data_IF_731366850467
#
_entry.id   IF_731366850467
#
_cell.length_a   1.000
_cell.length_b   1.000
_cell.length_c   1.000
_cell.angle_alpha   90.00
_cell.angle_beta   90.00
_cell.angle_gamma   90.00
#
_symmetry.space_group_name_H-M   'P 1'
#
loop_
_entity.id
_entity.type
_entity.pdbx_description
1 polymer ?
#
# COMPACT_ATOMS: atom_id res chain seq x y z
N UNK A 1 -29.58 -10.53 -15.78
CA UNK A 1 -30.43 -10.51 -17.30
C UNK A 1 -29.29 -11.01 -18.38
N UNK A 2 -29.53 -11.94 -19.02
CA UNK A 2 -28.75 -11.72 -20.55
C UNK A 2 -28.03 -10.59 -21.44
N UNK A 3 -27.05 -11.14 -21.68
CA UNK A 3 -26.34 -10.20 -22.47
C UNK A 3 -27.11 -9.87 -24.03
N UNK A 4 -27.24 -8.38 -24.39
CA UNK A 4 -28.00 -8.05 -25.60
C UNK A 4 -27.53 -8.71 -27.08
N UNK A 5 -28.08 -8.99 -28.28
CA UNK A 5 -26.83 -9.52 -29.33
C UNK A 5 -25.98 -8.62 -29.79
N UNK A 6 -26.44 -7.36 -29.47
CA UNK A 6 -25.52 -5.96 -29.93
C UNK A 6 -24.88 -5.19 -29.56
N UNK A 7 -24.66 -6.21 -27.88
CA UNK A 7 -23.34 -5.64 -26.86
C UNK A 7 -22.02 -5.62 -27.14
N UNK A 8 -21.96 -3.98 -27.72
CA UNK A 8 -20.40 -3.48 -27.73
C UNK A 8 -19.85 -3.51 -26.20
N UNK A 9 -19.05 -4.69 -26.12
CA UNK A 9 -18.30 -4.68 -24.91
C UNK A 9 -17.16 -3.83 -24.70
N UNK A 10 -16.71 -3.28 -25.62
CA UNK A 10 -15.68 -1.68 -25.29
C UNK A 10 -16.43 -0.36 -25.06
N UNK A 11 -17.46 0.18 -25.61
CA UNK A 11 -18.16 1.23 -25.11
C UNK A 11 -18.73 0.94 -23.86
N UNK A 12 -19.34 -0.52 -23.56
CA UNK A 12 -19.97 -0.40 -21.69
C UNK A 12 -18.55 -0.48 -21.05
N UNK A 13 -17.30 -0.67 -21.07
CA UNK A 13 -16.84 -0.21 -20.50
C UNK A 13 -15.89 0.69 -20.40
N UNK A 14 -15.76 1.29 -21.65
CA UNK A 14 -15.49 2.51 -21.74
C UNK A 14 -16.59 3.48 -20.58
N UNK A 15 -17.46 3.78 -20.78
CA UNK A 15 -18.55 4.15 -19.97
C UNK A 15 -18.68 4.18 -18.47
N UNK A 16 -18.16 2.93 -18.27
CA UNK A 16 -17.98 2.08 -16.63
C UNK A 16 -17.24 3.64 -16.20
N UNK A 17 -16.03 2.97 -16.77
CA UNK A 17 -14.43 3.70 -16.35
C UNK A 17 -15.09 5.03 -16.71
N UNK A 18 -15.46 5.59 -17.46
CA UNK A 18 -15.61 7.54 -17.45
C UNK A 18 -16.33 7.72 -16.63
N UNK A 19 -17.42 6.65 -15.85
CA UNK A 19 -18.38 6.95 -14.47
C UNK A 19 -17.99 7.02 -13.85
N UNK A 20 -17.09 5.90 -13.04
CA UNK A 20 -16.04 5.81 -11.84
C UNK A 20 -15.08 6.32 -11.73
N UNK A 21 -14.05 7.02 -13.00
CA UNK A 21 -13.40 7.96 -12.41
C UNK A 21 -13.21 9.03 -12.43
N UNK A 22 -14.65 9.72 -13.60
CA UNK A 22 -14.58 11.10 -13.19
C UNK A 22 -15.20 11.35 -11.75
N UNK A 23 -15.98 10.55 -11.60
CA UNK A 23 -16.64 10.56 -10.21
C UNK A 23 -15.39 11.00 -9.32
N UNK A 24 -14.37 10.07 -9.12
CA UNK A 24 -13.01 10.17 -7.65
C UNK A 24 -12.65 11.45 -8.41
N UNK A 25 -12.34 11.89 -9.37
CA UNK A 25 -11.80 13.18 -10.54
C UNK A 25 -12.23 14.17 -9.74
N UNK A 26 -13.54 14.43 -10.01
CA UNK A 26 -14.74 15.52 -9.50
C UNK A 26 -14.76 15.29 -7.92
N UNK A 27 -14.45 15.03 -6.88
CA UNK A 27 -14.47 14.19 -5.40
C UNK A 27 -13.43 15.26 -4.88
N UNK A 28 -12.21 14.82 -5.41
CA UNK A 28 -10.93 15.02 -5.15
C UNK A 28 -10.57 16.54 -5.52
N UNK A 29 -11.58 17.21 -6.60
CA UNK A 29 -10.92 18.47 -6.99
C UNK A 29 -12.35 19.22 -6.90
N UNK A 30 -12.99 18.89 -5.85
CA UNK A 30 -14.60 19.66 -6.07
C UNK A 30 -14.88 21.08 -5.92
N UNK A 31 -13.33 21.84 -5.24
CA UNK A 31 -13.39 23.09 -5.15
C UNK A 31 -12.85 23.96 -6.31
N UNK A 32 -13.01 22.99 -7.48
CA UNK A 32 -12.60 23.81 -9.16
C UNK A 32 -13.38 23.03 -9.66
N UNK A 33 -13.76 24.61 -10.44
CA UNK A 33 -14.48 23.41 -11.93
C UNK A 33 -14.28 22.84 -12.73
N UNK A 34 -15.28 22.27 -13.42
CA UNK A 34 -15.03 21.29 -14.49
C UNK A 34 -14.51 21.47 -15.52
N UNK A 35 -14.93 22.84 -16.15
CA UNK A 35 -13.83 23.28 -17.23
C UNK A 35 -13.59 24.72 -17.01
N UNK A 36 -12.79 24.36 -16.73
CA UNK A 36 -11.64 25.95 -16.20
C UNK A 36 -10.23 25.60 -16.68
N UNK A 37 -9.66 26.25 -17.17
CA UNK A 37 -7.80 25.85 -17.12
C UNK A 37 -7.29 27.13 -16.92
N UNK A 38 -8.02 28.40 -15.94
CA UNK A 38 -6.96 29.70 -15.32
C UNK A 38 -6.47 29.31 -14.69
N UNK A 39 -6.48 28.67 -13.85
CA UNK A 39 -5.42 27.82 -12.16
C UNK A 39 -4.92 26.69 -12.68
N UNK A 40 -3.99 26.49 -12.55
CA UNK A 40 -2.79 25.14 -12.45
C UNK A 40 -3.77 24.06 -12.10
N UNK A 41 -4.31 24.32 -10.76
CA UNK A 41 -5.53 23.53 -10.19
C UNK A 41 -6.98 22.73 -11.34
N UNK A 42 -7.14 24.17 -11.62
CA UNK A 42 -8.52 23.80 -12.74
C UNK A 42 -7.87 23.33 -14.21
N UNK A 43 -6.80 23.28 -14.52
CA UNK A 43 -6.49 22.71 -15.72
C UNK A 43 -5.81 21.76 -15.81
N UNK A 44 -5.29 21.31 -14.10
CA UNK A 44 -4.95 19.88 -13.84
C UNK A 44 -6.29 19.05 -13.88
N UNK A 45 -7.68 19.17 -12.72
CA UNK A 45 -8.61 18.58 -13.12
C UNK A 45 -8.99 18.21 -14.69
N UNK A 46 -9.32 19.17 -15.71
CA UNK A 46 -9.48 19.35 -17.02
C UNK A 46 -8.79 18.47 -17.26
N UNK A 47 -7.11 18.42 -17.49
CA UNK A 47 -6.57 17.19 -18.14
C UNK A 47 -6.89 15.68 -17.73
N UNK A 48 -7.27 15.50 -16.05
CA UNK A 48 -7.65 14.37 -15.59
C UNK A 48 -9.06 13.85 -16.21
N UNK A 49 -10.23 14.54 -16.57
CA UNK A 49 -11.32 14.02 -16.68
C UNK A 49 -11.45 13.45 -18.34
N UNK A 50 -12.08 12.17 -18.13
CA UNK A 50 -12.01 11.50 -19.20
C UNK A 50 -13.46 12.12 -20.40
N UNK A 51 -13.22 12.79 -21.67
CA UNK A 51 -14.73 12.70 -22.35
C UNK A 51 -15.06 11.89 -23.06
N UNK A 52 -16.33 11.74 -23.82
CA UNK A 52 -16.83 10.94 -24.60
C UNK A 52 -16.48 10.59 -25.98
N UNK A 53 -15.69 11.34 -26.53
CA UNK A 53 -15.16 11.42 -27.50
C UNK A 53 -13.29 11.15 -27.49
N UNK A 54 -12.90 10.85 -26.29
CA UNK A 54 -11.33 10.39 -26.02
C UNK A 54 -11.33 9.11 -26.79
N UNK A 55 -9.80 8.82 -27.60
CA UNK A 55 -9.77 7.80 -27.83
C UNK A 55 -9.10 7.18 -27.06
N UNK A 56 -9.36 5.53 -26.85
CA UNK A 56 -8.80 4.99 -25.28
C UNK A 56 -8.13 5.21 -25.28
N UNK A 57 -6.72 5.42 -26.10
CA UNK A 57 -5.17 5.34 -25.37
C UNK A 57 -5.24 6.96 -24.85
N UNK A 58 -6.07 7.89 -24.92
CA UNK A 58 -6.22 9.19 -24.38
C UNK A 58 -7.01 9.17 -22.91
N UNK A 59 -8.01 8.47 -22.92
CA UNK A 59 -8.33 7.92 -21.94
C UNK A 59 -7.82 7.48 -20.57
N UNK A 60 -7.12 6.57 -21.06
CA UNK A 60 -5.62 5.60 -20.24
C UNK A 60 -4.77 6.94 -19.70
N UNK A 61 -4.46 7.37 -20.83
CA UNK A 61 -3.57 8.46 -19.81
C UNK A 61 -3.88 9.59 -18.95
N UNK A 62 -5.36 9.72 -19.03
CA UNK A 62 -6.13 10.68 -17.87
C UNK A 62 -6.35 10.28 -16.79
N UNK A 63 -6.65 8.58 -16.89
CA UNK A 63 -6.30 7.85 -15.72
C UNK A 63 -4.63 7.74 -15.23
N UNK A 64 -3.69 7.59 -15.64
CA UNK A 64 -2.98 7.56 -15.33
C UNK A 64 -2.36 8.30 -14.70
N UNK A 65 -2.65 9.69 -15.57
CA UNK A 65 -2.20 11.07 -14.72
C UNK A 65 -3.14 11.21 -13.31
N UNK A 66 -4.03 11.08 -13.01
CA UNK A 66 -4.61 11.13 -11.71
C UNK A 66 -4.33 10.11 -10.76
N UNK A 67 -4.21 8.88 -11.28
CA UNK A 67 -3.86 7.60 -10.68
C UNK A 67 -1.88 7.28 -10.05
N UNK A 68 -1.35 7.62 -10.79
CA UNK A 68 0.07 7.18 -10.80
C UNK A 68 0.87 8.41 -10.38
N UNK A 69 0.85 10.09 -11.17
CA UNK A 69 0.98 10.80 -11.32
C UNK A 69 0.76 12.17 -10.21
N UNK A 70 -0.19 12.47 -10.13
CA UNK A 70 -1.07 13.01 -9.40
C UNK A 70 -1.09 12.12 -7.75
N UNK A 71 -0.71 11.16 -7.77
CA UNK A 71 -0.66 10.33 -6.27
C UNK A 71 -1.30 9.59 -5.92
N UNK A 72 -2.70 8.86 -6.20
CA UNK A 72 -3.70 8.38 -5.87
C UNK A 72 -3.53 7.12 -5.52
N UNK A 73 -2.48 6.13 -6.17
CA UNK A 73 -2.20 5.08 -6.14
C UNK A 73 -0.78 5.04 -5.02
N UNK A 74 -0.36 6.15 -4.27
CA UNK A 74 0.24 6.03 -3.45
C UNK A 74 0.16 4.84 -1.90
N UNK A 75 -1.05 4.86 -2.15
CA UNK A 75 -1.58 4.10 -0.94
C UNK A 75 -1.08 2.50 -0.98
N UNK A 76 -0.85 2.50 -2.28
CA UNK A 76 -0.06 0.82 -2.92
C UNK A 76 1.11 0.93 -2.87
N UNK A 77 1.78 2.03 -2.57
CA UNK A 77 3.32 1.71 -2.59
C UNK A 77 4.13 2.31 -1.08
N UNK A 78 4.29 0.75 -0.45
CA UNK A 78 4.78 0.60 0.84
C UNK A 78 5.72 1.72 0.50
N UNK A 79 6.18 2.86 1.97
CA UNK A 79 7.44 3.48 1.79
C UNK A 79 8.55 2.61 2.17
N UNK A 80 9.51 2.25 1.05
CA UNK A 80 10.37 1.90 1.58
C UNK A 80 11.97 2.96 1.50
N UNK A 81 12.19 2.88 3.24
CA UNK A 81 12.92 3.73 3.50
C UNK A 81 14.32 2.59 3.31
N UNK A 82 15.75 2.56 2.63
CA UNK A 82 17.03 1.86 2.82
C UNK A 82 18.22 2.89 2.97
N UNK A 83 18.29 2.19 4.18
CA UNK A 83 19.58 2.69 5.09
C UNK A 83 20.46 1.72 4.53
N UNK A 84 21.75 2.47 3.80
CA UNK A 84 23.21 1.66 2.82
C UNK A 84 23.86 0.79 3.93
N UNK A 85 23.59 -0.56 4.49
CA UNK A 85 24.27 -1.32 5.12
C UNK A 85 25.24 -2.05 4.45
N UNK A 86 26.38 -1.42 3.94
CA UNK A 86 27.32 -2.27 3.26
C UNK A 86 28.71 -2.30 4.29
N UNK A 87 28.94 -1.43 5.58
CA UNK A 87 30.04 -1.56 6.04
C UNK A 87 29.91 -1.90 7.35
N UNK A 88 29.35 -1.36 8.23
CA UNK A 88 28.58 -2.05 9.60
C UNK A 88 28.68 -3.25 10.27
N UNK A 89 28.08 -4.33 9.21
CA UNK A 89 27.86 -5.56 9.79
C UNK A 89 28.48 -6.99 9.31
N UNK A 90 29.85 -6.26 8.87
CA UNK A 90 31.12 -7.33 8.33
C UNK A 90 31.97 -7.64 9.38
N UNK A 91 32.19 -6.42 10.51
CA UNK A 91 33.19 -6.13 11.98
C UNK A 91 32.36 -6.58 13.13
N UNK A 92 31.32 -6.89 13.02
CA UNK A 92 30.64 -7.45 14.20
C UNK A 92 30.44 -8.33 14.18
N UNK A 93 30.62 -9.45 15.05
CA UNK A 93 29.97 -10.73 15.88
C UNK A 93 28.73 -10.48 16.26
N UNK A 94 27.46 -10.65 15.19
CA UNK A 94 26.62 -10.21 15.84
C UNK A 94 25.83 -11.42 17.04
N UNK A 95 25.16 -11.20 18.31
CA UNK A 95 24.15 -11.76 19.24
C UNK A 95 22.94 -12.16 17.92
N UNK A 96 22.24 -13.13 18.42
CA UNK A 96 21.17 -13.58 18.13
C UNK A 96 20.10 -12.44 17.94
N UNK A 97 19.40 -12.04 17.44
CA UNK A 97 18.09 -10.99 17.26
C UNK A 97 16.72 -11.92 16.54
N UNK A 98 15.70 -12.12 17.56
CA UNK A 98 14.94 -12.05 17.22
C UNK A 98 13.57 -11.02 17.13
N UNK A 99 13.46 -10.65 15.69
CA UNK A 99 12.68 -9.66 15.29
C UNK A 99 10.94 -10.47 15.22
N UNK A 100 9.84 -9.55 15.80
CA UNK A 100 8.63 -9.97 15.26
C UNK A 100 7.92 -8.75 14.59
N UNK A 101 7.24 -9.36 13.71
CA UNK A 101 6.65 -8.44 12.66
C UNK A 101 5.10 -8.39 12.97
N UNK A 102 4.89 -7.38 13.08
CA UNK A 102 2.92 -7.33 13.21
C UNK A 102 2.49 -6.05 12.14
N UNK A 103 1.46 -7.12 11.49
CA UNK A 103 0.89 -6.03 10.59
C UNK A 103 -0.61 -5.92 10.89
N UNK A 104 -1.09 -4.90 10.80
CA UNK A 104 -2.51 -4.43 11.23
C UNK A 104 -3.66 -5.57 10.11
N UNK A 105 -4.51 -5.90 10.54
CA UNK A 105 -5.38 -6.65 9.47
C UNK A 105 -6.15 -5.67 8.09
N UNK A 106 -5.88 -6.00 7.32
CA UNK A 106 -6.38 -5.29 6.21
C UNK A 106 -7.83 -4.78 6.27
N UNK A 107 -9.35 -5.64 6.50
CA UNK A 107 -10.30 -5.54 6.96
C UNK A 107 -10.26 -4.50 8.00
N UNK A 108 -9.11 -4.44 9.02
CA UNK A 108 -9.54 -3.20 10.16
C UNK A 108 -8.71 -1.89 9.85
N UNK A 109 -8.56 -1.42 9.01
CA UNK A 109 -7.74 -0.29 8.86
C UNK A 109 -9.21 0.64 8.50
N UNK A 110 -8.83 1.85 8.47
CA UNK A 110 -9.41 2.93 8.56
C UNK A 110 -9.51 3.57 7.22
N UNK A 111 -10.62 4.01 6.77
CA UNK A 111 -11.03 4.02 4.93
C UNK A 111 -9.94 4.69 4.85
N UNK A 112 -8.79 5.13 4.10
CA UNK A 112 -8.25 6.14 3.43
C UNK A 112 -6.82 6.45 4.26
N UNK A 113 -6.74 5.86 5.55
CA UNK A 113 -5.19 5.42 6.54
C UNK A 113 -4.62 4.16 5.84
N UNK A 114 -3.16 4.37 6.15
CA UNK A 114 -2.41 2.84 5.97
C UNK A 114 -2.47 1.71 6.74
N UNK A 115 -2.35 0.83 6.67
CA UNK A 115 -2.44 -0.06 7.98
C UNK A 115 -1.01 0.25 8.51
N UNK A 116 -1.03 0.16 9.64
CA UNK A 116 -0.07 0.07 10.85
C UNK A 116 0.37 -0.93 11.27
N UNK A 117 1.76 -0.83 10.98
CA UNK A 117 2.62 -2.11 10.76
C UNK A 117 3.70 -1.52 12.92
N UNK A 118 4.05 -2.89 12.93
CA UNK A 118 4.64 -2.77 14.59
C UNK A 118 6.20 -3.82 14.63
N UNK A 119 7.16 -3.72 14.88
CA UNK A 119 8.15 -3.75 15.04
C UNK A 119 8.52 -4.11 16.28
N UNK A 120 9.04 -5.42 16.94
CA UNK A 120 9.62 -5.38 18.19
C UNK A 120 11.02 -6.63 18.30
N UNK A 121 12.11 -5.84 18.50
CA UNK A 121 13.43 -6.39 18.18
C UNK A 121 13.67 -6.41 19.39
N UNK A 122 14.42 -8.24 19.74
CA UNK A 122 15.16 -8.27 20.89
C UNK A 122 16.14 -8.89 20.85
N UNK A 123 17.16 -9.28 21.73
CA UNK A 123 19.01 -9.70 21.41
C UNK A 123 19.17 -10.81 22.28
N UNK A 124 19.20 -11.73 22.50
CA UNK A 124 19.18 -13.25 22.91
C UNK A 124 21.07 -12.56 23.52
N UNK A 125 21.43 -11.86 24.76
CA UNK A 125 22.54 -11.60 25.10
C UNK A 125 23.62 -12.63 25.06
N UNK A 126 22.70 -13.84 25.65
CA UNK A 126 23.53 -15.23 26.72
C UNK A 126 23.71 -15.97 25.37
N UNK A 127 23.64 -15.85 24.24
CA UNK A 127 23.82 -16.85 23.37
C UNK A 127 24.70 -16.48 21.90
N UNK A 128 25.20 -17.70 21.44
CA UNK A 128 26.13 -16.71 19.74
C UNK A 128 25.61 -17.55 19.14
N UNK A 129 25.71 -17.39 17.90
CA UNK A 129 25.51 -17.97 16.38
C UNK A 129 25.72 -19.18 16.58
N UNK A 130 26.56 -20.08 16.80
CA UNK A 130 26.90 -21.50 17.58
C UNK A 130 25.80 -22.01 18.06
N UNK A 131 25.07 -21.81 19.36
CA UNK A 131 24.20 -22.17 19.98
C UNK A 131 22.54 -21.99 19.86
N UNK A 132 22.70 -21.02 18.79
CA UNK A 132 20.94 -21.25 18.17
C UNK A 132 20.83 -22.06 16.87
N UNK A 133 21.64 -22.90 16.63
CA UNK A 133 21.64 -23.45 15.10
C UNK A 133 20.29 -25.24 16.49
N UNK A 134 20.70 -25.26 16.80
CA UNK A 134 20.03 -26.19 18.12
C UNK A 134 18.05 -25.92 17.65
N UNK A 135 17.67 -27.03 16.99
CA UNK A 135 16.10 -27.15 16.65
C UNK A 135 15.66 -27.19 18.18
N UNK A 136 16.19 -27.74 18.97
CA UNK A 136 15.27 -28.09 20.35
C UNK A 136 15.21 -26.83 20.96
N UNK A 137 16.29 -26.14 21.02
CA UNK A 137 16.11 -24.97 21.15
C UNK A 137 15.32 -23.70 20.90
N UNK A 138 15.34 -23.42 19.86
CA UNK A 138 14.46 -22.96 18.56
C UNK A 138 12.70 -23.06 18.80
N UNK A 139 12.51 -24.16 19.14
CA UNK A 139 11.01 -24.41 19.40
C UNK A 139 10.82 -24.29 20.53
N UNK A 140 11.52 -24.53 21.66
CA UNK A 140 11.57 -23.87 23.42
C UNK A 140 11.22 -22.39 23.37
N UNK A 141 12.14 -21.66 22.54
CA UNK A 141 12.11 -20.13 22.65
C UNK A 141 10.91 -19.97 21.75
N UNK A 142 10.46 -20.46 20.68
CA UNK A 142 9.22 -19.71 20.22
C UNK A 142 7.93 -20.05 21.55
N UNK A 143 7.98 -21.37 21.89
CA UNK A 143 6.71 -21.21 22.89
C UNK A 143 6.79 -20.44 23.67
N UNK A 144 7.93 -20.08 24.34
CA UNK A 144 8.22 -18.95 25.39
C UNK A 144 7.38 -17.62 24.98
N UNK A 145 7.96 -16.96 23.68
CA UNK A 145 7.49 -16.03 22.92
C UNK A 145 6.12 -16.25 22.74
N UNK A 146 5.73 -17.26 22.22
CA UNK A 146 4.18 -17.57 22.36
C UNK A 146 3.37 -17.50 23.45
N UNK A 147 3.63 -17.66 24.80
CA UNK A 147 2.98 -18.02 25.82
C UNK A 147 3.18 -16.11 26.10
N UNK A 148 4.49 -15.67 26.06
CA UNK A 148 4.50 -14.10 27.24
C UNK A 148 4.09 -13.11 26.06
N UNK A 149 3.72 -13.56 24.86
CA UNK A 149 2.81 -12.53 23.51
C UNK A 149 1.15 -12.69 24.07
N UNK A 150 0.97 -13.60 24.04
CA UNK A 150 -0.64 -14.38 24.95
C UNK A 150 -0.99 -13.32 25.88
N UNK A 151 0.31 -13.63 26.85
CA UNK A 151 0.14 -12.34 28.29
C UNK A 151 0.19 -10.69 28.07
N UNK A 152 0.44 -10.01 26.98
CA UNK A 152 0.93 -9.06 26.72
C UNK A 152 -0.43 -8.51 26.31
N UNK A 153 -0.78 -9.30 25.67
CA UNK A 153 -2.23 -8.82 24.30
C UNK A 153 -2.98 -8.94 25.28
N UNK A 154 -3.57 -9.69 26.03
CA UNK A 154 -4.79 -9.67 27.55
C UNK A 154 -4.18 -8.62 28.29
N UNK A 155 -3.53 -7.72 28.43
CA UNK A 155 -2.89 -6.60 29.56
C UNK A 155 -3.39 -5.06 28.90
N UNK A 156 -3.44 -4.98 27.65
CA UNK A 156 -3.86 -4.19 27.19
C UNK A 156 -5.17 -4.07 26.47
#
# INVERSE_FOLDING_TARGET
>A
MTIPADFNEIENLTDIVRREHNREVKEWFKDSPDDDVATPISRLKHACLIKDDDPLLVALQRQWLFQITIGQLRSLQQPVYGIPVTTFAVERRHRPQVTLYFQQNSLNVVRGEAPVTGELSCRIMDKTSTSICDISYTIELAFYLQQSIAIAIYCI
#
